data_IF_979895498813
#
_entry.id   IF_979895498813
#
_cell.length_a   1.000
_cell.length_b   1.000
_cell.length_c   1.000
_cell.angle_alpha   90.00
_cell.angle_beta   90.00
_cell.angle_gamma   90.00
#
_symmetry.space_group_name_H-M   'P 1'
#
loop_
_entity.id
_entity.type
_entity.pdbx_description
1 polymer ?
#
# COMPACT_ATOMS: atom_id res chain seq x y z
N UNK A 1 7.83 -1.43 18.64
CA UNK A 1 7.81 -0.53 19.12
C UNK A 1 7.07 0.24 18.71
N UNK A 2 6.54 1.26 19.10
CA UNK A 2 5.43 2.23 18.61
C UNK A 2 6.38 3.30 17.80
N UNK A 3 5.98 2.80 16.34
CA UNK A 3 6.27 4.49 15.50
C UNK A 3 5.69 5.48 15.93
N UNK A 4 6.50 6.34 16.74
CA UNK A 4 5.56 7.64 16.41
C UNK A 4 5.67 8.52 15.00
N UNK A 5 4.02 8.15 14.70
CA UNK A 5 3.86 8.57 13.12
C UNK A 5 3.90 9.82 13.27
N UNK A 6 5.56 10.36 12.57
CA UNK A 6 5.55 12.15 12.53
C UNK A 6 4.90 12.10 11.40
N UNK A 7 3.53 12.99 11.42
CA UNK A 7 2.89 13.39 9.91
C UNK A 7 3.57 14.74 9.37
N UNK A 8 4.14 14.49 8.53
CA UNK A 8 4.40 15.65 7.68
C UNK A 8 3.21 16.64 7.07
N UNK A 9 3.14 17.83 7.02
CA UNK A 9 2.81 18.98 6.77
C UNK A 9 3.03 19.23 4.84
N UNK A 10 1.68 19.77 4.26
CA UNK A 10 2.56 20.15 3.07
C UNK A 10 3.55 20.64 2.51
N UNK A 11 4.04 21.39 3.63
CA UNK A 11 5.38 22.46 3.23
C UNK A 11 6.95 21.65 3.26
N UNK A 12 6.49 20.31 4.21
CA UNK A 12 7.18 19.42 4.93
C UNK A 12 7.80 18.09 3.69
N UNK A 13 6.20 18.26 2.87
CA UNK A 13 6.20 17.18 1.44
C UNK A 13 6.93 17.90 0.43
N UNK A 14 6.81 19.27 -0.18
CA UNK A 14 7.56 19.93 -1.15
C UNK A 14 9.29 19.17 -1.60
N UNK A 15 9.88 19.41 -0.62
CA UNK A 15 11.43 18.72 -0.85
C UNK A 15 11.36 17.38 -1.81
N UNK A 16 10.34 16.35 -1.04
CA UNK A 16 10.79 15.25 -1.33
C UNK A 16 9.52 14.98 -2.69
N UNK A 17 9.27 15.77 -3.21
CA UNK A 17 8.37 15.34 -4.49
C UNK A 17 9.27 14.73 -5.77
N UNK A 18 10.53 15.63 -5.74
CA UNK A 18 11.31 15.32 -6.30
C UNK A 18 12.68 14.37 -6.35
N UNK A 19 12.26 13.75 -5.01
CA UNK A 19 13.29 12.63 -4.57
C UNK A 19 12.67 11.23 -5.25
N UNK A 20 13.55 10.86 -6.23
CA UNK A 20 13.71 9.33 -7.06
C UNK A 20 13.33 8.20 -6.61
N UNK A 21 14.27 7.95 -5.29
CA UNK A 21 14.54 7.27 -3.87
C UNK A 21 13.02 7.04 -3.39
N UNK A 22 12.39 7.63 -3.12
CA UNK A 22 11.03 7.56 -3.05
C UNK A 22 9.90 6.60 -3.23
N UNK A 23 9.14 5.81 -2.40
CA UNK A 23 7.81 5.36 -2.46
C UNK A 23 6.58 5.57 -2.07
N UNK A 24 5.39 5.82 -2.98
CA UNK A 24 4.54 6.60 -2.34
C UNK A 24 3.21 5.67 -2.14
N UNK A 25 2.45 5.34 -0.67
CA UNK A 25 1.42 4.54 -0.58
C UNK A 25 0.52 5.18 0.27
N UNK A 26 -0.55 4.96 -0.05
CA UNK A 26 -1.54 4.76 0.77
C UNK A 26 -1.88 3.77 1.95
N UNK A 27 -2.33 3.92 3.33
CA UNK A 27 -2.19 2.88 3.95
C UNK A 27 -3.47 3.10 4.83
N UNK A 28 -4.44 1.94 4.77
CA UNK A 28 -5.33 2.58 5.52
C UNK A 28 -5.75 1.88 6.71
N UNK A 29 -5.24 0.68 7.49
CA UNK A 29 -5.39 0.24 8.18
C UNK A 29 -4.24 0.68 9.51
N UNK A 30 -4.74 1.66 10.31
CA UNK A 30 -3.37 2.49 11.20
C UNK A 30 -2.94 0.59 12.51
N UNK A 31 -3.74 0.37 12.47
CA UNK A 31 -3.78 -0.85 13.13
C UNK A 31 -2.71 -2.46 12.27
N UNK A 32 -2.30 -2.31 11.20
CA UNK A 32 -1.72 -2.85 10.31
C UNK A 32 -0.37 -3.42 11.51
N UNK A 33 0.18 -4.29 11.08
CA UNK A 33 1.99 -4.58 11.23
C UNK A 33 2.53 -3.72 11.15
N UNK A 34 3.71 -3.87 11.43
CA UNK A 34 4.39 -2.84 11.28
C UNK A 34 4.71 -1.75 10.10
N UNK A 35 5.02 -0.71 9.31
CA UNK A 35 5.18 -0.68 8.31
C UNK A 35 6.89 -1.00 8.06
N UNK A 36 7.18 -1.93 7.78
CA UNK A 36 8.89 -3.13 7.50
C UNK A 36 8.67 -3.88 7.02
N UNK A 37 9.29 -4.32 6.30
CA UNK A 37 9.96 -5.35 5.28
C UNK A 37 9.31 -6.55 5.88
N UNK A 38 9.45 -7.07 6.79
CA UNK A 38 8.84 -8.33 7.17
C UNK A 38 7.45 -8.39 7.26
N UNK A 39 6.81 -7.07 7.03
CA UNK A 39 5.15 -7.21 6.86
C UNK A 39 4.85 -6.51 5.19
N UNK A 40 5.97 -6.04 4.29
CA UNK A 40 5.52 -5.83 3.21
C UNK A 40 4.91 -6.82 2.29
N UNK A 41 3.72 -6.84 2.70
CA UNK A 41 3.07 -7.66 1.44
C UNK A 41 2.29 -6.99 1.00
N UNK A 42 1.65 -7.54 -0.68
CA UNK A 42 0.18 -6.99 -1.22
C UNK A 42 -0.49 -8.09 -1.55
N UNK A 43 -1.71 -7.93 -1.40
CA UNK A 43 -3.14 -8.73 -2.06
C UNK A 43 -3.97 -7.95 -2.27
N UNK A 44 -4.78 -8.49 -3.64
CA UNK A 44 -5.65 -8.21 -4.41
C UNK A 44 -6.05 -7.04 -3.39
N UNK A 45 -7.01 -5.79 -3.91
CA UNK A 45 -8.11 -4.98 -2.93
C UNK A 45 -9.36 -5.79 -3.47
N UNK A 46 -9.89 -5.26 -1.76
CA UNK A 46 -11.29 -5.21 -1.66
C UNK A 46 -11.33 -7.00 -0.93
N UNK A 47 -10.27 -7.63 -0.94
CA UNK A 47 -10.61 -9.17 0.12
C UNK A 47 -10.30 -8.20 1.63
N UNK A 48 -10.99 -9.34 2.33
CA UNK A 48 -11.25 -9.19 4.05
C UNK A 48 -10.38 -10.03 4.35
N UNK A 49 -10.46 -9.84 5.92
CA UNK A 49 -9.82 -11.43 6.74
C UNK A 49 -8.58 -11.55 6.30
N UNK A 50 -7.78 -10.82 6.60
CA UNK A 50 -6.37 -10.89 6.71
C UNK A 50 -5.66 -11.14 7.40
N UNK A 51 -4.83 -12.63 7.62
CA UNK A 51 -3.52 -13.09 8.88
C UNK A 51 -3.14 -11.67 9.05
N UNK A 52 -3.00 -12.30 10.25
CA UNK A 52 -2.17 -11.03 11.64
C UNK A 52 -1.30 -10.53 11.03
N UNK A 53 -0.16 -11.20 9.92
CA UNK A 53 0.85 -10.58 9.56
C UNK A 53 0.86 -9.77 8.54
N UNK A 54 -0.78 -10.04 7.59
CA UNK A 54 -0.79 -9.50 6.51
C UNK A 54 -0.69 -10.19 5.32
N UNK A 55 0.09 -11.44 5.31
CA UNK A 55 0.65 -12.22 4.38
C UNK A 55 0.27 -12.91 3.45
N UNK A 56 -1.20 -12.92 4.21
CA UNK A 56 -2.70 -13.77 3.56
C UNK A 56 -4.04 -12.91 3.59
N UNK A 57 -5.08 -13.71 2.61
CA UNK A 57 -6.30 -12.96 3.01
C UNK A 57 -7.34 -13.95 2.92
N UNK A 58 -8.39 -14.15 4.08
CA UNK A 58 -9.53 -15.33 3.53
C UNK A 58 -9.84 -15.80 2.34
N UNK A 59 -9.72 -17.00 1.33
CA UNK A 59 -10.38 -17.18 0.06
C UNK A 59 -11.64 -16.72 -0.07
N UNK A 60 -11.92 -15.48 -0.86
CA UNK A 60 -13.40 -15.60 -0.64
C UNK A 60 -14.43 -16.76 -1.98
N UNK A 61 -13.84 -17.19 -2.71
CA UNK A 61 -14.63 -18.44 -2.95
C UNK A 61 -14.94 -19.59 -2.66
N UNK A 62 -14.14 -20.16 -1.29
CA UNK A 62 -14.45 -21.03 -0.80
C UNK A 62 -14.76 -20.99 0.85
N UNK A 63 -14.49 -19.44 1.52
CA UNK A 63 -14.93 -18.58 2.15
C UNK A 63 -13.70 -19.40 3.40
N UNK A 64 -12.68 -19.52 3.46
CA UNK A 64 -11.75 -19.91 4.12
C UNK A 64 -11.24 -21.76 4.09
N UNK A 65 -12.39 -22.41 3.76
CA UNK A 65 -12.49 -23.82 3.96
C UNK A 65 -11.93 -24.29 3.10
N UNK A 66 -11.27 -23.64 2.27
CA UNK A 66 -10.52 -24.76 0.94
C UNK A 66 -10.80 -25.94 0.00
N UNK A 67 -12.11 -26.02 0.05
CA UNK A 67 -12.86 -26.80 -0.28
C UNK A 67 -13.47 -26.58 -1.62
N UNK A 68 -14.93 -26.61 -2.14
CA UNK A 68 -15.92 -26.18 -2.64
C UNK A 68 -16.74 -27.51 -3.33
N UNK A 69 -17.94 -27.88 -2.72
CA UNK A 69 -18.58 -28.95 -3.12
C UNK A 69 -18.11 -29.72 -4.35
N UNK A 70 -17.98 -28.67 -5.38
CA UNK A 70 -17.68 -29.90 -7.09
C UNK A 70 -16.60 -29.83 -7.84
N UNK A 71 -15.32 -29.18 -6.99
CA UNK A 71 -14.13 -29.40 -7.24
C UNK A 71 -13.41 -30.33 -6.22
N UNK A 72 -13.84 -30.51 -4.68
CA UNK A 72 -13.08 -30.77 -3.92
C UNK A 72 -12.27 -30.08 -3.31
N UNK A 73 -11.25 -29.78 -4.02
CA UNK A 73 -10.67 -28.56 -3.53
C UNK A 73 -10.96 -27.39 -4.31
N UNK A 74 -10.65 -26.07 -4.15
CA UNK A 74 -10.77 -24.29 -4.75
C UNK A 74 -9.56 -24.60 -5.09
N UNK A 75 -9.90 -23.97 -6.67
CA UNK A 75 -8.93 -23.86 -7.67
C UNK A 75 -8.12 -21.92 -7.54
N UNK A 76 -9.00 -21.66 -6.56
CA UNK A 76 -8.52 -20.02 -6.35
C UNK A 76 -7.51 -20.08 -5.06
N UNK A 77 -7.76 -20.74 -4.24
CA UNK A 77 -6.62 -21.30 -3.19
C UNK A 77 -5.80 -22.00 -3.12
N UNK A 78 -5.79 -23.00 -4.11
CA UNK A 78 -5.56 -24.54 -4.48
C UNK A 78 -5.71 -25.49 -3.05
N UNK A 79 -7.03 -25.28 -2.08
CA UNK A 79 -7.37 -26.09 -0.95
C UNK A 79 -6.57 -25.15 -0.36
N UNK A 80 -5.79 -24.51 0.34
CA UNK A 80 -5.21 -24.01 1.18
C UNK A 80 -6.18 -23.19 1.91
N UNK A 81 -7.61 -22.58 1.20
CA UNK A 81 -8.51 -21.69 1.87
C UNK A 81 -7.91 -20.17 1.86
N UNK A 82 -6.82 -19.97 1.82
CA UNK A 82 -6.20 -18.65 1.45
C UNK A 82 -5.64 -18.39 0.36
N UNK A 83 -5.72 -17.38 -0.19
CA UNK A 83 -4.81 -15.90 -1.13
C UNK A 83 -3.99 -15.81 -0.52
N UNK A 84 -2.27 -16.10 -1.12
CA UNK A 84 -1.27 -15.43 -0.71
C UNK A 84 -1.00 -14.41 -1.43
N UNK A 85 -0.52 -13.31 -0.73
CA UNK A 85 -0.13 -11.91 -1.04
C UNK A 85 1.40 -12.00 -1.32
N UNK A 86 1.66 -11.58 -2.38
CA UNK A 86 3.06 -10.84 -3.19
C UNK A 86 3.96 -10.01 -1.78
N UNK A 87 5.27 -10.81 -2.11
CA UNK A 87 6.23 -9.61 -1.30
C UNK A 87 6.57 -8.25 -1.85
N UNK A 88 6.43 -7.10 -1.11
CA UNK A 88 6.30 -5.80 -1.11
C UNK A 88 5.27 -5.37 -0.89
N UNK A 89 5.12 -3.92 -0.55
CA UNK A 89 3.77 -2.95 -0.91
C UNK A 89 3.44 -2.61 -2.21
N UNK A 90 2.24 -2.82 -2.55
CA UNK A 90 1.60 -1.74 -3.56
C UNK A 90 2.25 -0.10 -3.42
N UNK A 91 2.92 0.55 -4.36
CA UNK A 91 3.08 1.69 -4.25
C UNK A 91 3.58 2.16 -5.14
N UNK A 92 2.98 3.84 -5.44
CA UNK A 92 4.11 4.64 -7.01
C UNK A 92 5.25 4.88 -6.37
N UNK A 93 6.05 5.21 -7.68
CA UNK A 93 7.50 5.90 -7.62
C UNK A 93 7.32 7.51 -7.95
N UNK A 94 6.12 8.40 -7.37
CA UNK A 94 6.03 9.10 -7.29
C UNK A 94 4.57 9.77 -6.39
N UNK A 95 4.71 10.65 -5.91
CA UNK A 95 3.22 11.58 -5.37
C UNK A 95 2.11 11.96 -6.64
N UNK A 96 2.74 12.18 -7.68
CA UNK A 96 2.12 12.69 -8.95
C UNK A 96 1.67 11.27 -9.00
N UNK A 97 2.04 9.89 -9.54
CA UNK A 97 1.73 8.93 -9.93
C UNK A 97 0.53 8.79 -9.22
N UNK A 98 0.98 8.72 -7.37
CA UNK A 98 -0.42 8.48 -6.55
C UNK A 98 -1.58 9.31 -6.96
N UNK A 99 -1.62 10.47 -6.88
CA UNK A 99 -2.74 10.93 -7.21
C UNK A 99 -3.66 11.15 -8.59
N UNK A 100 -2.65 10.65 -9.71
CA UNK A 100 -3.07 10.26 -11.00
C UNK A 100 -3.75 8.42 -10.81
N UNK A 101 -3.79 7.93 -9.81
CA UNK A 101 -4.05 6.33 -9.38
C UNK A 101 -5.32 6.33 -8.72
N UNK A 102 -5.51 7.67 -7.62
CA UNK A 102 -6.53 7.88 -7.06
C UNK A 102 -7.97 8.54 -7.53
N UNK A 103 -7.47 9.81 -8.46
CA UNK A 103 -7.74 10.20 -9.53
C UNK A 103 -9.09 9.42 -10.08
N UNK A 104 -8.52 8.48 -10.87
CA UNK A 104 -9.07 7.67 -11.35
C UNK A 104 -9.85 6.75 -11.07
N UNK A 105 -9.97 6.21 -9.37
CA UNK A 105 -10.81 5.18 -8.64
C UNK A 105 -12.09 6.16 -8.02
N UNK A 106 -12.09 7.35 -8.38
CA UNK A 106 -13.03 8.25 -7.58
C UNK A 106 -12.84 8.31 -5.87
N UNK A 107 -12.03 8.11 -5.66
CA UNK A 107 -11.79 8.05 -4.16
C UNK A 107 -11.08 9.24 -3.79
N UNK A 108 -12.26 10.30 -2.48
CA UNK A 108 -12.08 11.69 -1.94
C UNK A 108 -11.95 11.36 -0.83
N UNK A 109 -10.99 10.39 0.15
CA UNK A 109 -10.94 10.72 1.14
C UNK A 109 -9.35 11.05 1.16
N UNK A 110 -9.66 12.31 2.06
CA UNK A 110 -8.69 13.48 2.36
C UNK A 110 -8.05 13.09 3.47
N UNK A 111 -8.38 12.10 4.57
CA UNK A 111 -7.82 11.97 5.61
C UNK A 111 -6.84 10.70 5.47
N UNK A 112 -6.85 9.98 4.41
CA UNK A 112 -6.61 8.64 3.56
C UNK A 112 -4.61 8.59 4.38
N UNK A 113 -4.58 7.94 5.18
CA UNK A 113 -2.97 7.90 5.61
C UNK A 113 -2.59 7.44 4.29
N UNK A 114 -1.13 8.02 3.95
CA UNK A 114 -0.05 8.28 3.12
C UNK A 114 1.65 8.04 3.82
N UNK A 115 2.09 6.94 3.78
CA UNK A 115 3.05 6.70 4.14
C UNK A 115 4.24 7.01 2.74
N UNK A 116 4.88 7.88 3.15
CA UNK A 116 6.40 7.84 1.58
C UNK A 116 7.44 7.57 2.82
N UNK A 117 8.26 6.63 1.77
CA UNK A 117 9.60 5.89 2.24
C UNK A 117 10.84 5.87 0.84
N UNK A 118 12.05 5.30 1.60
CA UNK A 118 12.56 4.47 0.92
C UNK A 118 12.65 3.08 1.45
N UNK A 119 13.04 2.23 -0.15
CA UNK A 119 13.06 0.78 -0.49
C UNK A 119 13.40 0.44 -1.41
N UNK A 120 13.26 -0.95 -1.86
CA UNK A 120 14.13 -1.60 -2.51
C UNK A 120 12.46 -1.77 -3.63
N UNK A 121 12.46 -2.33 -5.26
CA UNK A 121 11.64 -2.95 -6.04
C UNK A 121 11.60 -4.06 -5.97
N UNK A 122 10.42 -4.21 -5.51
CA UNK A 122 10.58 -6.03 -5.52
C UNK A 122 9.67 -6.87 -6.72
N UNK A 123 9.13 -5.93 -7.34
CA UNK A 123 8.37 -6.30 -9.02
C UNK A 123 7.01 -5.54 -9.22
N UNK A 124 6.24 -6.36 -9.76
CA UNK A 124 4.72 -6.20 -9.68
C UNK A 124 3.47 -7.03 -9.31
N UNK A 125 2.74 -6.48 -8.75
CA UNK A 125 1.36 -6.93 -7.78
C UNK A 125 0.61 -7.46 -9.00
N UNK A 126 -0.05 -8.41 -8.14
CA UNK A 126 -0.96 -9.08 -9.30
C UNK A 126 -1.87 -8.13 -9.65
N UNK A 127 -2.43 -6.91 -9.93
CA UNK A 127 -3.01 -5.66 -10.49
C UNK A 127 -2.15 -4.63 -11.23
N UNK A 128 -0.82 -5.36 -11.81
CA UNK A 128 -0.04 -4.46 -12.42
C UNK A 128 0.85 -3.32 -11.55
N UNK A 129 0.75 -3.27 -10.13
CA UNK A 129 1.23 -1.83 -9.25
C UNK A 129 2.80 -2.58 -9.18
N UNK A 130 3.48 -1.27 -8.99
CA UNK A 130 4.96 -1.38 -8.39
C UNK A 130 5.01 -2.19 -7.11
N UNK A 131 5.43 -2.98 -6.37
CA UNK A 131 5.73 -3.79 -5.41
C UNK A 131 7.05 -2.78 -4.88
N UNK A 132 7.14 -2.40 -3.79
CA UNK A 132 8.55 -2.13 -3.24
C UNK A 132 8.24 -2.14 -1.54
N UNK A 133 9.44 -2.60 -0.80
CA UNK A 133 9.51 -2.86 0.04
C UNK A 133 10.58 -1.90 1.34
N UNK A 134 10.09 -1.52 1.80
CA UNK A 134 10.88 -0.36 3.08
C UNK A 134 12.05 -0.65 3.22
N UNK A 135 12.91 -0.12 3.06
CA UNK A 135 14.45 -0.38 3.76
C UNK A 135 14.91 -0.20 5.33
N UNK A 136 13.99 0.92 5.58
CA UNK A 136 13.90 1.21 7.12
C UNK A 136 14.75 2.64 7.42
N UNK A 137 15.20 3.25 6.07
CA UNK A 137 16.06 4.43 6.55
C UNK A 137 15.32 5.64 6.61
N UNK A 138 14.47 5.77 5.63
CA UNK A 138 13.48 7.13 5.23
C UNK A 138 11.73 6.42 5.37
N UNK A 139 10.84 6.64 6.43
CA UNK A 139 9.77 6.63 6.80
C UNK A 139 9.05 8.00 7.38
N UNK A 140 7.94 8.21 6.22
CA UNK A 140 7.25 9.31 6.85
C UNK A 140 6.02 9.13 6.65
N UNK A 141 5.03 9.63 7.66
CA UNK A 141 3.35 9.55 7.35
C UNK A 141 2.92 10.92 6.98
N UNK A 142 2.02 10.99 6.38
CA UNK A 142 0.71 12.44 6.17
C UNK A 142 -0.37 11.71 5.90
N UNK A 143 -1.06 12.59 4.99
CA UNK A 143 -2.37 12.21 4.57
C UNK A 143 -2.54 12.97 2.95
N UNK A 144 -3.39 12.21 2.24
CA UNK A 144 -3.51 12.17 0.96
C UNK A 144 -4.06 13.37 1.01
N UNK A 145 -4.42 14.66 1.15
CA UNK A 145 -5.40 15.84 1.04
C UNK A 145 -3.87 16.57 1.20
N UNK A 146 -2.46 16.77 2.24
CA UNK A 146 -1.18 16.99 2.35
C UNK A 146 -0.25 16.87 1.21
N UNK A 147 -0.47 15.45 0.44
CA UNK A 147 0.33 15.42 -0.44
C UNK A 147 -0.63 16.15 -1.69
N UNK A 148 -1.63 16.29 -2.26
CA UNK A 148 -2.31 16.85 -3.00
C UNK A 148 -2.11 18.20 -2.56
N UNK A 149 -2.12 19.23 -1.52
CA UNK A 149 -1.70 20.52 -1.15
C UNK A 149 -0.23 20.66 -2.12
N UNK A 150 0.83 20.04 -1.71
CA UNK A 150 2.50 20.22 -1.60
C UNK A 150 2.85 20.30 -3.52
N UNK A 151 2.09 19.51 -3.75
CA UNK A 151 1.72 19.37 -5.55
C UNK A 151 1.70 20.20 -6.14
N UNK A 152 0.32 20.71 -5.51
CA UNK A 152 -0.62 22.03 -6.51
C UNK A 152 0.07 23.22 -6.15
N UNK A 153 1.05 22.88 -4.94
CA UNK A 153 1.86 24.71 -4.91
C UNK A 153 2.75 24.70 -5.37
N UNK A 154 3.44 23.63 -5.83
CA UNK A 154 4.85 23.20 -6.66
C UNK A 154 4.14 23.51 -7.79
N UNK A 155 3.62 23.26 -8.70
CA UNK A 155 2.80 23.78 -10.31
C UNK A 155 2.61 25.24 -10.22
N UNK A 156 2.44 25.81 -8.82
CA UNK A 156 2.15 27.54 -8.73
C UNK A 156 3.49 28.05 -8.41
N UNK A 157 4.60 27.43 -8.60
CA UNK A 157 5.27 27.86 -8.50
C UNK A 157 7.02 28.16 -9.91
N UNK A 158 5.88 27.61 -11.00
CA UNK A 158 7.16 27.66 -12.04
C UNK A 158 6.58 28.23 -12.87
#
# INVERSE_FOLDING_TARGET
MTTTNTTLTADQIKPLLIDEDLYWRVHDNPDAPCFCTDHAWSIQWGLDNYTADGSAAKCFQCDGEGDIDFYGSCPTCDGEGHIKGESGYSACDSAQELINYFSHRNIDDADMAVVIYTGTHDGTGPDGESLASPDGERTYWTTYAAVVEALSAQKTAQ
#
